data_IF_623998886642
#
_entry.id   IF_623998886642
#
_cell.length_a   1.000
_cell.length_b   1.000
_cell.length_c   1.000
_cell.angle_alpha   90.00
_cell.angle_beta   90.00
_cell.angle_gamma   90.00
#
_symmetry.space_group_name_H-M   'P 1'
#
loop_
_entity.id
_entity.type
_entity.pdbx_description
1 polymer ?
#
# COMPACT_ATOMS: atom_id res chain seq x y z
N UNK A 1 6.84 7.01 -3.52
CA UNK A 1 5.05 7.73 -4.02
C UNK A 1 4.29 7.92 -3.22
N UNK A 2 3.78 6.83 -3.06
CA UNK A 2 2.77 6.50 -2.16
C UNK A 2 3.07 7.27 -0.32
N UNK A 3 3.82 7.49 0.12
CA UNK A 3 4.28 8.02 0.89
C UNK A 3 4.62 9.91 1.17
N UNK A 4 4.30 10.23 -0.12
CA UNK A 4 5.03 11.70 -0.62
C UNK A 4 3.54 11.77 -1.06
N UNK A 5 2.65 11.56 -2.05
CA UNK A 5 1.17 12.00 -2.10
C UNK A 5 0.46 11.99 -1.32
N UNK A 6 -0.02 13.21 -1.64
CA UNK A 6 -1.36 13.49 -0.32
C UNK A 6 -2.42 12.84 -0.84
N UNK A 7 -2.73 11.90 0.14
CA UNK A 7 -4.56 11.08 0.24
C UNK A 7 -5.32 12.55 0.19
N UNK A 8 -5.79 12.89 1.13
CA UNK A 8 -6.71 13.99 0.70
C UNK A 8 -6.80 15.18 -0.19
N UNK A 9 -5.70 15.52 -0.97
CA UNK A 9 -5.35 16.42 -1.93
C UNK A 9 -5.33 15.76 -3.16
N UNK A 10 -5.51 14.55 -3.39
CA UNK A 10 -5.88 13.43 -4.73
C UNK A 10 -4.68 13.71 -5.36
N UNK A 11 -3.97 13.70 -5.09
CA UNK A 11 -2.48 13.40 -5.62
C UNK A 11 -2.39 12.27 -6.60
N UNK A 12 -1.93 12.31 -7.83
CA UNK A 12 -1.81 11.51 -8.69
C UNK A 12 -0.48 10.28 -8.17
N UNK A 13 -1.15 8.95 -8.10
CA UNK A 13 -0.66 7.45 -7.73
C UNK A 13 -0.54 6.77 -8.90
N UNK A 14 0.90 6.60 -9.31
CA UNK A 14 1.61 6.00 -10.39
C UNK A 14 1.05 4.49 -9.90
N UNK A 15 0.02 3.47 -10.81
CA UNK A 15 0.10 2.55 -10.28
C UNK A 15 1.02 1.40 -10.73
N UNK A 16 2.05 1.79 -11.18
CA UNK A 16 3.11 0.71 -11.76
C UNK A 16 4.75 1.18 -11.25
N UNK A 17 5.24 0.52 -10.71
CA UNK A 17 6.51 0.69 -10.71
C UNK A 17 7.27 1.93 -11.61
N UNK A 18 7.44 2.58 -11.55
CA UNK A 18 8.61 3.62 -12.47
C UNK A 18 7.98 4.58 -13.67
N UNK A 19 6.40 4.56 -13.53
CA UNK A 19 5.49 5.50 -14.12
C UNK A 19 5.36 6.80 -13.37
N UNK A 20 6.33 7.17 -13.01
CA UNK A 20 5.81 8.76 -12.54
C UNK A 20 6.08 9.51 -13.91
N UNK A 21 4.85 10.98 -13.53
CA UNK A 21 5.12 11.49 -14.72
C UNK A 21 6.34 12.65 -14.17
N UNK A 22 7.02 12.98 -15.72
CA UNK A 22 7.88 13.82 -15.22
C UNK A 22 7.30 15.48 -14.84
N UNK A 23 8.34 15.87 -13.61
CA UNK A 23 8.03 17.24 -13.22
C UNK A 23 6.78 16.90 -11.96
N UNK A 24 6.24 15.51 -11.84
CA UNK A 24 5.37 15.07 -10.90
C UNK A 24 6.10 15.66 -9.32
N UNK A 25 5.27 16.61 -8.61
CA UNK A 25 4.92 17.45 -7.05
C UNK A 25 3.72 16.95 -6.57
N UNK A 26 4.20 16.04 -5.04
CA UNK A 26 3.45 16.31 -4.66
C UNK A 26 2.16 17.51 -3.86
N UNK A 27 1.09 17.75 -3.57
CA UNK A 27 0.63 18.47 -2.76
C UNK A 27 0.99 18.84 -1.43
N UNK A 28 0.84 17.69 -1.01
CA UNK A 28 1.49 18.02 0.17
C UNK A 28 2.72 17.38 1.14
N UNK A 29 2.75 17.47 2.01
CA UNK A 29 4.94 17.08 2.52
C UNK A 29 4.65 16.56 4.04
N UNK A 30 5.45 15.25 4.45
CA UNK A 30 5.95 15.01 5.38
C UNK A 30 6.69 15.89 6.03
N UNK A 31 6.11 16.13 7.43
CA UNK A 31 6.95 16.95 8.39
C UNK A 31 7.92 16.36 9.19
N UNK A 32 7.49 15.32 9.91
CA UNK A 32 8.37 14.59 10.99
C UNK A 32 7.66 12.88 11.09
N UNK A 33 8.04 12.63 11.65
CA UNK A 33 7.60 10.92 12.12
C UNK A 33 6.44 11.22 12.75
N UNK A 34 5.15 10.43 12.12
CA UNK A 34 4.12 10.52 12.36
C UNK A 34 3.38 11.52 11.87
N UNK A 35 3.93 12.72 11.43
CA UNK A 35 3.03 14.21 11.31
C UNK A 35 2.95 14.35 9.15
N UNK A 36 2.28 14.07 8.77
CA UNK A 36 1.94 14.92 7.52
C UNK A 36 0.87 16.02 7.40
N UNK A 37 1.53 16.84 6.31
CA UNK A 37 0.67 18.42 6.14
C UNK A 37 -0.37 18.22 4.77
N UNK A 38 -1.21 18.52 4.40
CA UNK A 38 -1.81 18.53 2.99
C UNK A 38 -1.72 19.68 2.27
N UNK A 39 -2.22 19.91 1.35
CA UNK A 39 -2.28 21.40 0.86
C UNK A 39 -2.71 22.34 1.32
N UNK A 40 -3.93 22.32 1.76
CA UNK A 40 -5.10 22.84 2.45
C UNK A 40 -4.38 23.27 3.82
N UNK A 41 -2.96 22.56 4.25
CA UNK A 41 -2.51 23.09 5.49
C UNK A 41 -3.30 21.96 6.93
N UNK A 42 -3.77 21.03 6.34
CA UNK A 42 -4.32 20.01 7.05
C UNK A 42 -3.28 20.01 8.03
N UNK A 43 -3.45 18.59 8.87
CA UNK A 43 -1.89 18.17 9.91
C UNK A 43 -2.51 16.75 10.04
N UNK A 44 -2.22 15.79 9.52
CA UNK A 44 -2.88 13.76 9.74
C UNK A 44 -1.33 13.34 10.02
N UNK A 45 -2.06 11.61 10.50
CA UNK A 45 -0.37 11.05 10.73
C UNK A 45 -0.09 10.93 9.36
N UNK A 46 1.27 10.37 9.36
CA UNK A 46 1.80 10.32 8.20
C UNK A 46 1.31 9.11 7.68
N UNK A 47 1.35 7.95 9.04
CA UNK A 47 0.69 6.48 8.35
C UNK A 47 -0.55 6.70 8.07
N UNK A 48 -1.32 7.02 8.85
CA UNK A 48 -2.84 7.25 8.01
C UNK A 48 -2.63 7.55 6.26
N UNK A 49 -1.57 8.85 6.30
CA UNK A 49 -1.59 9.10 4.82
C UNK A 49 -1.29 7.90 3.82
N UNK A 50 -0.20 7.41 4.76
CA UNK A 50 0.26 6.15 3.68
C UNK A 50 -0.46 4.94 3.42
N UNK A 51 -1.42 4.41 4.91
CA UNK A 51 -2.25 3.28 4.39
C UNK A 51 -3.75 3.53 3.40
N UNK A 52 -3.70 5.07 3.36
CA UNK A 52 -4.62 5.74 2.70
C UNK A 52 -4.59 5.35 1.27
N UNK A 53 -3.07 5.87 0.85
CA UNK A 53 -2.75 6.13 -0.63
C UNK A 53 -2.33 4.26 -1.09
N UNK A 54 -1.92 3.38 -0.52
CA UNK A 54 -1.81 2.01 -0.44
C UNK A 54 -3.18 1.07 -0.77
N UNK A 55 -4.01 1.73 -0.08
CA UNK A 55 -5.71 1.16 -0.65
C UNK A 55 -6.00 1.89 -1.85
N UNK A 56 -5.58 3.23 -2.04
CA UNK A 56 -5.74 3.44 -3.61
C UNK A 56 -5.52 3.01 -4.56
N UNK A 57 -3.65 3.24 -4.01
CA UNK A 57 -2.67 2.01 -4.90
C UNK A 57 -3.06 0.57 -5.61
N UNK A 58 -4.24 0.12 -4.62
CA UNK A 58 -3.71 -1.44 -4.53
C UNK A 58 -5.28 -1.81 -5.75
N UNK A 59 -5.74 -0.94 -6.10
CA UNK A 59 -7.22 -0.79 -6.88
C UNK A 59 -8.17 -2.07 -6.37
N UNK A 60 -8.25 -2.40 -5.54
CA UNK A 60 -9.08 -3.53 -4.77
C UNK A 60 -10.41 -2.23 -4.27
N UNK A 61 -11.59 -3.07 -5.31
CA UNK A 61 -13.08 -2.51 -4.84
C UNK A 61 -13.35 -2.86 -3.31
N UNK A 62 -13.31 -1.24 -2.82
CA UNK A 62 -13.59 -1.26 -1.56
C UNK A 62 -14.39 -2.31 -0.86
N UNK A 63 -15.74 -2.86 -1.34
CA UNK A 63 -16.62 -3.62 -1.46
C UNK A 63 -16.11 -4.98 -1.23
N UNK A 64 -14.73 -5.23 -2.28
CA UNK A 64 -14.49 -6.92 -1.85
C UNK A 64 -13.64 -6.70 -0.83
N UNK A 65 -13.12 -6.11 -0.45
CA UNK A 65 -11.99 -5.38 0.53
C UNK A 65 -12.18 -5.83 2.01
N UNK A 66 -13.52 -5.82 2.33
CA UNK A 66 -14.32 -5.73 3.49
C UNK A 66 -14.42 -7.19 3.50
N UNK A 67 -15.05 -7.85 2.17
CA UNK A 67 -16.02 -8.93 2.00
C UNK A 67 -15.01 -9.91 2.14
N UNK A 68 -13.62 -10.17 1.40
CA UNK A 68 -12.57 -10.89 1.58
C UNK A 68 -11.48 -11.18 2.16
N UNK A 69 -10.84 -9.70 2.43
CA UNK A 69 -9.91 -9.08 3.15
C UNK A 69 -10.36 -9.54 4.50
N UNK A 70 -11.16 -8.41 4.80
CA UNK A 70 -11.67 -8.45 6.86
C UNK A 70 -12.32 -9.43 7.20
N UNK A 71 -12.81 -10.96 6.54
CA UNK A 71 -13.30 -11.86 6.68
C UNK A 71 -11.89 -13.00 6.96
N UNK A 72 -10.83 -13.03 6.11
CA UNK A 72 -9.62 -13.79 6.46
C UNK A 72 -9.11 -13.66 7.94
N UNK A 73 -8.62 -15.05 8.89
CA UNK A 73 -7.89 -15.05 9.61
C UNK A 73 -6.61 -15.13 8.93
N UNK A 74 -5.80 -13.82 8.92
CA UNK A 74 -4.77 -13.70 7.95
C UNK A 74 -3.52 -14.10 9.12
N UNK A 75 -4.04 -14.54 10.30
CA UNK A 75 -2.84 -15.23 10.92
C UNK A 75 -2.20 -16.27 10.16
N UNK A 76 -2.42 -16.83 9.56
CA UNK A 76 -1.49 -17.88 8.68
C UNK A 76 -0.57 -17.64 7.18
N UNK A 77 0.01 -16.87 7.06
CA UNK A 77 0.46 -17.01 5.56
C UNK A 77 0.77 -18.12 4.99
N UNK A 78 -0.19 -18.26 3.67
CA UNK A 78 0.34 -19.86 2.98
C UNK A 78 1.88 -19.58 2.85
N UNK A 79 2.40 -20.73 3.10
CA UNK A 79 4.10 -20.99 3.18
C UNK A 79 4.11 -21.39 1.55
N UNK A 80 4.93 -21.33 0.46
CA UNK A 80 4.99 -21.57 -0.43
C UNK A 80 6.76 -21.99 -0.38
N UNK A 81 6.69 -23.32 -0.87
CA UNK A 81 8.23 -23.90 -0.96
C UNK A 81 8.56 -23.02 -2.55
N UNK A 82 9.33 -22.79 -2.73
CA UNK A 82 10.17 -22.53 -4.53
C UNK A 82 11.22 -23.16 -4.66
N UNK A 83 11.92 -24.43 -3.70
CA UNK A 83 12.73 -25.23 -3.91
C UNK A 83 11.73 -26.23 -3.32
N UNK A 84 10.79 -26.84 -4.03
CA UNK A 84 10.77 -28.41 -3.49
C UNK A 84 11.63 -29.07 -4.20
N UNK A 85 12.07 -30.02 -2.98
CA UNK A 85 13.22 -31.04 -3.04
C UNK A 85 12.58 -32.25 -4.38
N UNK A 86 13.12 -32.23 -5.44
CA UNK A 86 12.63 -33.15 -6.63
C UNK A 86 13.39 -34.90 -5.94
N UNK A 87 13.55 -34.77 -5.10
CA UNK A 87 13.42 -36.16 -4.17
C UNK A 87 12.83 -36.80 -4.20
N UNK A 88 12.36 -37.87 -4.59
CA UNK A 88 11.32 -38.61 -4.50
C UNK A 88 11.08 -39.16 -3.25
N UNK A 89 10.09 -38.76 -2.43
CA UNK A 89 9.52 -39.52 -0.77
C UNK A 89 9.73 -41.13 -0.75
N UNK A 90 11.03 -41.48 -0.65
CA UNK A 90 11.39 -43.18 -0.22
C UNK A 90 10.62 -42.88 1.20
N UNK A 91 9.64 -43.31 1.45
CA UNK A 91 8.97 -43.55 2.85
C UNK A 91 8.93 -44.95 2.90
N UNK A 92 9.58 -45.66 4.35
CA UNK A 92 9.72 -46.82 4.69
C UNK A 92 7.72 -47.21 5.27
#
# INVERSE_FOLDING_TARGET
YTSKASFLDRDVLPVKVGEKPDNWQPSGKRIKLGLYRSAQKLILNADVNGAANIIRKSKVAIDSIIERVGSGLLTNPLRIKLWADSSSKVCP
#
